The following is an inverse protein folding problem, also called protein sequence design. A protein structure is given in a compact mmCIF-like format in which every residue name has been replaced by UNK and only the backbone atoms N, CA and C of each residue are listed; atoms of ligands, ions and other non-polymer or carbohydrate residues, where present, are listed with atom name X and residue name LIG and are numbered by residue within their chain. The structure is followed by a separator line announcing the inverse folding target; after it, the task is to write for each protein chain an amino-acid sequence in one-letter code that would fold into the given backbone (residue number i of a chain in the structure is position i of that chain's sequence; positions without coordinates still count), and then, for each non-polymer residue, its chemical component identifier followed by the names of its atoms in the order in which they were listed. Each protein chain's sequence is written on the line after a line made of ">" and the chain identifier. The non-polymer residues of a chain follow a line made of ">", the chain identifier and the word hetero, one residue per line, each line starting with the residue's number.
data_IF_118446884984
#
_entry.id   IF_118446884984
#
_cell.length_a   1.000
_cell.length_b   1.000
_cell.length_c   1.000
_cell.angle_alpha   90.00
_cell.angle_beta   90.00
_cell.angle_gamma   90.00
#
_symmetry.space_group_name_H-M   'P 1'
#
loop_
_entity.id
_entity.type
_entity.pdbx_description
1 polymer ?
#
# COMPACT_ATOMS: atom_id res chain seq x y z
N UNK A 1 53.54 31.99 -23.32
CA UNK A 1 52.17 31.02 -24.16
C UNK A 1 51.85 29.88 -23.12
N UNK A 2 50.99 29.90 -21.89
CA UNK A 2 50.86 29.17 -20.70
C UNK A 2 49.35 28.74 -20.95
N UNK A 3 49.41 27.42 -21.37
CA UNK A 3 48.10 26.77 -21.43
C UNK A 3 47.14 26.42 -20.10
N UNK A 4 46.23 27.19 -20.64
CA UNK A 4 45.30 27.02 -18.93
C UNK A 4 44.97 25.43 -19.51
N UNK A 5 45.08 24.59 -18.41
CA UNK A 5 44.07 23.36 -18.38
C UNK A 5 42.84 23.55 -17.32
N UNK A 6 41.54 23.22 -18.49
CA UNK A 6 40.74 23.38 -18.22
C UNK A 6 40.35 21.92 -17.19
N UNK A 7 40.50 22.21 -16.08
CA UNK A 7 40.30 21.38 -14.97
C UNK A 7 38.42 21.22 -15.11
N UNK A 8 37.95 20.16 -15.75
CA UNK A 8 36.57 19.55 -16.11
C UNK A 8 36.42 19.27 -14.30
N UNK A 9 35.73 20.09 -13.58
CA UNK A 9 34.82 19.60 -12.19
C UNK A 9 34.52 18.22 -12.52
N UNK A 10 34.76 16.91 -12.13
CA UNK A 10 33.99 15.75 -11.58
C UNK A 10 32.11 16.00 -11.97
N UNK A 11 31.52 15.41 -12.46
CA UNK A 11 29.84 16.01 -12.10
C UNK A 11 29.72 15.78 -10.85
N UNK A 12 29.23 16.82 -10.12
CA UNK A 12 28.49 16.44 -8.57
C UNK A 12 28.33 15.27 -8.57
N UNK A 13 28.38 14.68 -7.40
CA UNK A 13 27.90 13.13 -7.10
C UNK A 13 26.72 13.25 -6.84
N UNK A 14 25.64 12.71 -8.30
CA UNK A 14 24.59 12.87 -7.93
C UNK A 14 23.86 11.79 -6.62
N UNK A 15 23.13 12.97 -5.73
CA UNK A 15 22.53 12.54 -4.33
C UNK A 15 21.94 11.31 -4.36
N UNK A 16 22.67 10.04 -4.14
CA UNK A 16 22.28 8.64 -3.83
C UNK A 16 21.19 8.41 -3.00
N UNK A 17 19.54 7.87 -4.25
CA UNK A 17 18.59 7.50 -3.83
C UNK A 17 18.47 6.92 -2.32
N UNK A 18 18.24 7.25 -1.23
CA UNK A 18 17.95 6.94 0.03
C UNK A 18 16.48 5.87 -0.30
N UNK A 19 16.80 5.11 -0.89
CA UNK A 19 15.47 3.90 -1.04
C UNK A 19 14.68 3.76 0.18
N UNK A 20 15.25 3.23 1.39
CA UNK A 20 14.64 2.85 2.56
C UNK A 20 14.27 4.21 3.04
N UNK A 21 15.02 5.23 3.28
CA UNK A 21 13.63 6.32 3.79
C UNK A 21 12.65 6.87 3.02
N UNK A 22 12.52 6.62 1.90
CA UNK A 22 11.66 7.12 0.90
C UNK A 22 10.54 5.57 1.07
N UNK A 23 10.93 4.97 1.39
CA UNK A 23 9.84 3.40 1.57
C UNK A 23 9.56 3.69 2.76
N UNK A 24 10.41 3.70 3.51
CA UNK A 24 9.93 3.70 5.25
C UNK A 24 9.04 4.62 5.34
N UNK A 25 9.29 6.03 5.26
CA UNK A 25 8.59 7.05 5.69
C UNK A 25 6.90 6.50 4.48
N UNK A 26 6.91 6.45 3.67
CA UNK A 26 5.65 5.58 3.06
C UNK A 26 4.83 4.69 3.89
N UNK A 27 5.55 3.82 4.33
CA UNK A 27 5.09 2.80 4.91
C UNK A 27 4.68 3.00 6.36
N UNK A 28 5.03 3.61 6.93
CA UNK A 28 5.09 4.01 8.29
C UNK A 28 3.85 5.24 8.10
N UNK A 29 3.55 6.04 7.38
CA UNK A 29 2.69 7.00 7.27
C UNK A 29 1.39 6.39 6.41
N UNK A 30 0.88 5.40 5.67
CA UNK A 30 0.36 3.85 5.51
C UNK A 30 -0.08 3.61 6.47
N UNK A 31 0.32 2.91 7.60
CA UNK A 31 0.09 2.01 8.66
C UNK A 31 -0.61 2.69 9.58
N UNK A 32 -0.24 4.23 9.89
CA UNK A 32 -0.65 5.39 10.26
C UNK A 32 -1.94 5.65 10.44
N UNK A 33 -2.65 5.88 8.85
CA UNK A 33 -3.62 5.75 7.84
C UNK A 33 -5.05 4.77 7.97
N UNK A 34 -4.02 3.46 7.56
CA UNK A 34 -5.05 2.41 7.97
C UNK A 34 -5.28 2.28 9.82
N UNK A 35 -4.44 2.54 10.85
CA UNK A 35 -4.84 2.58 12.13
C UNK A 35 -5.94 3.44 12.44
N UNK A 36 -6.18 5.16 11.41
CA UNK A 36 -6.93 5.74 12.25
C UNK A 36 -8.19 5.30 11.50
N UNK A 37 -8.38 4.34 10.23
CA UNK A 37 -9.70 3.58 9.89
C UNK A 37 -10.18 2.72 10.82
N UNK A 38 -9.16 2.17 11.77
CA UNK A 38 -9.62 1.13 12.27
C UNK A 38 -10.05 1.82 13.44
N UNK A 39 -9.37 2.68 14.28
CA UNK A 39 -9.98 3.20 15.23
C UNK A 39 -11.44 3.85 15.11
N UNK A 40 -11.69 4.18 13.85
CA UNK A 40 -12.69 4.98 13.68
C UNK A 40 -13.91 3.90 13.26
N UNK A 41 -13.70 2.56 12.53
CA UNK A 41 -14.44 1.77 12.56
C UNK A 41 -14.96 0.77 14.03
N UNK A 42 -13.88 1.10 14.77
CA UNK A 42 -14.28 0.49 16.40
C UNK A 42 -14.79 1.73 17.19
N UNK A 43 -14.73 2.79 16.90
CA UNK A 43 -16.07 3.90 17.50
C UNK A 43 -17.32 4.06 16.94
N UNK A 44 -17.42 3.76 15.69
CA UNK A 44 -18.74 3.33 14.66
C UNK A 44 -18.94 1.90 14.95
N UNK A 45 -19.21 1.01 15.89
CA UNK A 45 -19.47 0.07 16.35
C UNK A 45 -19.03 -1.25 15.42
N UNK A 46 -17.62 -0.96 15.01
CA UNK A 46 -17.49 -1.88 14.36
C UNK A 46 -17.79 -2.11 13.10
N UNK A 47 -18.90 -1.56 12.28
CA UNK A 47 -19.20 -1.72 10.80
C UNK A 47 -18.64 -1.09 9.96
N UNK A 48 -18.95 -1.02 8.73
CA UNK A 48 -18.13 -0.62 8.00
C UNK A 48 -19.19 0.40 6.86
N UNK A 49 -19.04 1.13 7.24
CA UNK A 49 -19.68 2.29 7.24
C UNK A 49 -19.57 3.09 6.15
N UNK A 50 -20.57 3.76 5.07
CA UNK A 50 -20.06 5.14 3.90
C UNK A 50 -18.90 6.03 4.53
N UNK A 51 -18.77 5.89 5.85
CA UNK A 51 -17.40 6.62 6.10
C UNK A 51 -16.41 6.15 6.46
N UNK A 52 -16.25 5.19 6.91
CA UNK A 52 -15.00 3.85 7.01
C UNK A 52 -14.55 3.83 5.21
N UNK A 53 -15.47 3.47 4.47
CA UNK A 53 -15.48 3.42 3.02
C UNK A 53 -14.47 4.83 2.75
N UNK A 54 -14.91 5.74 2.49
CA UNK A 54 -14.58 7.12 2.24
C UNK A 54 -13.14 7.05 3.18
N UNK A 55 -12.61 6.90 4.27
CA UNK A 55 -11.11 6.86 4.62
C UNK A 55 -10.36 5.70 4.06
N UNK A 56 -11.18 4.90 3.65
CA UNK A 56 -9.76 4.08 3.15
C UNK A 56 -9.98 4.12 1.40
N UNK A 57 -11.24 4.91 0.58
CA UNK A 57 -10.61 5.31 -0.46
C UNK A 57 -9.87 6.47 0.12
N UNK A 58 -9.61 7.10 0.82
CA UNK A 58 -8.54 8.27 1.05
C UNK A 58 -7.05 7.53 1.27
N UNK A 59 -7.02 6.23 1.59
CA UNK A 59 -5.76 5.73 1.75
C UNK A 59 -5.46 5.37 0.26
N UNK A 60 -6.07 4.99 -0.48
CA UNK A 60 -6.01 4.52 -1.72
C UNK A 60 -5.40 5.61 -2.62
N UNK A 61 -6.39 7.00 -2.32
CA UNK A 61 -5.48 7.75 -2.96
C UNK A 61 -4.56 8.46 -2.17
N UNK A 62 -4.04 8.38 -1.16
CA UNK A 62 -2.71 9.11 -0.40
C UNK A 62 -1.55 7.64 -1.51
N UNK A 63 -2.19 6.33 -1.74
CA UNK A 63 -0.92 5.52 -2.49
C UNK A 63 -1.12 5.75 -4.05
N UNK A 64 -1.89 6.16 -4.54
CA UNK A 64 -2.08 7.14 -6.03
C UNK A 64 -1.06 7.90 -5.93
N UNK A 65 -1.38 9.07 -4.78
CA UNK A 65 -0.41 10.20 -5.05
C UNK A 65 0.91 9.87 -4.98
N UNK A 66 1.39 8.86 -4.06
CA UNK A 66 2.89 8.64 -3.58
C UNK A 66 3.17 7.52 -5.32
N UNK A 67 2.91 6.91 -5.40
CA UNK A 67 3.32 6.24 -6.55
C UNK A 67 3.05 7.24 -7.91
N UNK A 68 2.33 8.13 -8.12
CA UNK A 68 2.54 9.67 -9.22
C UNK A 68 3.67 10.49 -8.46
N UNK A 69 3.55 11.00 -8.03
CA UNK A 69 4.63 11.79 -7.36
C UNK A 69 6.05 11.06 -7.44
N UNK A 70 6.61 9.83 -7.18
CA UNK A 70 7.64 9.64 -6.78
C UNK A 70 7.90 8.17 -8.00
N UNK A 71 7.12 8.21 -9.07
CA UNK A 71 7.44 7.45 -9.66
C UNK A 71 8.73 7.73 -10.65
N UNK A 72 9.13 8.40 -10.88
CA UNK A 72 10.62 8.43 -11.21
C UNK A 72 11.86 7.79 -10.33
N UNK A 73 11.68 8.30 -9.02
CA UNK A 73 12.18 7.89 -7.92
C UNK A 73 12.22 6.30 -7.46
N UNK A 74 11.11 5.76 -7.56
CA UNK A 74 10.80 4.69 -7.42
C UNK A 74 10.87 3.50 -8.39
N UNK A 75 11.47 4.16 -10.24
CA UNK A 75 11.93 3.51 -11.34
C UNK A 75 13.09 3.61 -11.18
N UNK A 76 13.82 4.12 -10.31
CA UNK A 76 15.26 3.79 -10.20
C UNK A 76 15.99 2.53 -9.06
N UNK A 77 14.82 2.36 -8.51
CA UNK A 77 15.15 1.44 -7.33
C UNK A 77 15.00 -0.37 -8.16
N UNK A 78 15.43 -0.95 -8.64
CA UNK A 78 14.97 -2.60 -8.91
C UNK A 78 13.40 -2.58 -7.71
N UNK A 79 12.60 -3.37 -9.17
CA UNK A 79 11.17 -3.52 -7.94
C UNK A 79 10.60 -2.40 -7.18
N UNK A 80 11.05 -0.92 -7.23
CA UNK A 80 10.23 0.08 -6.53
C UNK A 80 9.05 0.37 -6.01
N UNK A 81 8.31 0.38 -6.93
CA UNK A 81 7.29 0.35 -8.25
C UNK A 81 6.22 -1.26 -7.24
N UNK A 82 6.67 -1.90 -7.44
CA UNK A 82 6.34 -3.46 -7.16
C UNK A 82 6.28 -3.36 -5.73
N UNK A 83 7.29 -3.06 -4.97
CA UNK A 83 7.16 -3.12 -3.50
C UNK A 83 6.61 -2.38 -2.34
N UNK A 84 6.50 -0.92 -2.86
CA UNK A 84 5.06 -0.25 -2.84
C UNK A 84 3.59 -0.67 -2.74
N UNK A 85 3.05 -1.37 -3.97
CA UNK A 85 2.26 -1.99 -4.04
C UNK A 85 2.08 -3.18 -3.19
N UNK A 86 2.87 -4.06 -3.11
CA UNK A 86 2.85 -4.87 -2.01
C UNK A 86 3.06 -4.50 -0.92
N UNK A 87 3.43 -3.55 -0.28
CA UNK A 87 3.54 -3.24 0.98
C UNK A 87 2.16 -2.51 0.97
N UNK A 88 1.56 -1.83 0.48
CA UNK A 88 -0.06 -1.37 0.27
C UNK A 88 -0.88 -2.20 0.97
N UNK A 89 -1.32 -3.39 -0.46
CA UNK A 89 -1.36 -4.41 0.07
C UNK A 89 -1.67 -5.53 0.81
N UNK A 90 -0.11 -5.27 1.90
CA UNK A 90 -0.21 -6.08 2.88
C UNK A 90 -0.76 -5.35 4.17
N UNK A 91 -0.59 -3.95 4.21
CA UNK A 91 -0.83 -3.37 5.28
C UNK A 91 -2.21 -2.50 5.15
N UNK A 92 -2.99 -2.57 3.89
CA UNK A 92 -4.31 -2.38 4.22
C UNK A 92 -5.17 -3.76 4.61
N UNK A 93 -4.66 -4.79 3.59
CA UNK A 93 -5.60 -6.25 3.83
C UNK A 93 -5.22 -6.58 5.26
N UNK A 94 -3.70 -6.44 5.74
CA UNK A 94 -3.93 -7.16 7.28
C UNK A 94 -4.47 -6.28 8.00
N UNK A 95 -4.70 -4.78 7.72
CA UNK A 95 -5.54 -4.16 8.90
C UNK A 95 -6.88 -4.58 9.07
N UNK A 96 -7.51 -5.22 8.21
CA UNK A 96 -8.90 -4.93 8.10
C UNK A 96 -9.26 -6.76 8.63
N UNK A 97 -8.36 -7.55 7.68
CA UNK A 97 -8.21 -9.23 8.33
C UNK A 97 -7.99 -9.07 9.77
N UNK A 98 -7.26 -8.73 10.51
CA UNK A 98 -7.06 -8.47 12.12
C UNK A 98 -8.22 -8.31 12.94
N UNK A 99 -8.53 -7.40 12.11
CA UNK A 99 -10.01 -6.54 12.61
C UNK A 99 -10.98 -7.59 12.61
N UNK A 100 -11.06 -8.29 11.36
CA UNK A 100 -12.32 -9.22 11.51
C UNK A 100 -12.29 -10.54 12.32
N UNK A 101 -10.40 -10.79 12.27
CA UNK A 101 -10.09 -11.82 12.97
C UNK A 101 -10.56 -11.72 14.12
N UNK A 102 -10.41 -10.75 14.90
CA UNK A 102 -10.84 -10.24 16.13
C UNK A 102 -12.18 -10.60 16.34
N UNK A 103 -13.13 -10.14 15.47
CA UNK A 103 -14.47 -9.95 15.73
C UNK A 103 -14.81 -11.83 15.83
N UNK A 104 -14.39 -12.34 14.79
CA UNK A 104 -14.68 -13.61 15.11
C UNK A 104 -14.43 -14.46 16.48
N UNK A 105 -13.40 -14.14 16.49
CA UNK A 105 -12.65 -14.81 17.69
C UNK A 105 -13.63 -14.21 19.38
N UNK A 106 -13.68 -13.52 19.13
CA UNK A 106 -14.67 -12.54 20.45
C UNK A 106 -16.65 -12.96 20.08
N UNK A 107 -16.74 -13.74 19.02
CA UNK A 107 -18.43 -13.89 18.81
C UNK A 107 -19.06 -12.67 18.53
N UNK A 108 -18.80 -11.51 17.71
CA UNK A 108 -19.26 -10.44 17.47
C UNK A 108 -20.29 -10.53 16.52
N UNK A 109 -21.58 -10.27 16.83
CA UNK A 109 -23.08 -10.42 15.69
C UNK A 109 -22.63 -9.46 14.55
N UNK A 110 -21.55 -8.80 14.92
CA UNK A 110 -21.57 -7.25 13.74
C UNK A 110 -21.03 -8.28 12.49
N UNK A 111 -20.39 -9.53 12.65
CA UNK A 111 -19.70 -10.48 11.20
C UNK A 111 -21.26 -11.19 10.85
N UNK A 112 -22.20 -11.02 11.11
CA UNK A 112 -22.93 -12.10 10.88
C UNK A 112 -23.65 -11.95 9.71
N UNK A 113 -23.88 -12.59 8.81
CA UNK A 113 -23.66 -12.51 7.33
C UNK A 113 -25.27 -12.69 6.94
N UNK A 114 -25.65 -12.89 5.81
CA UNK A 114 -27.11 -13.50 5.52
C UNK A 114 -27.41 -14.73 4.68
N UNK A 115 -28.95 -14.71 4.58
CA UNK A 115 -28.92 -16.40 4.14
C UNK A 115 -27.65 -16.67 2.93
N UNK A 116 -27.28 -15.93 2.15
CA UNK A 116 -26.79 -16.42 1.12
C UNK A 116 -25.08 -16.17 1.02
N UNK A 117 -24.90 -15.13 2.29
CA UNK A 117 -23.43 -15.01 2.19
C UNK A 117 -22.97 -14.81 3.85
N UNK A 118 -22.55 -15.69 4.61
CA UNK A 118 -21.86 -16.34 5.71
C UNK A 118 -21.66 -15.09 6.50
N UNK A 119 -20.87 -13.84 6.08
CA UNK A 119 -20.41 -12.82 6.59
C UNK A 119 -21.18 -11.12 5.90
N UNK A 120 -21.07 -10.69 6.99
CA UNK A 120 -22.04 -9.34 6.86
C UNK A 120 -21.47 -8.38 5.54
N UNK A 121 -22.12 -7.97 4.75
CA UNK A 121 -21.77 -7.66 3.10
C UNK A 121 -20.53 -6.54 3.14
N UNK A 122 -20.49 -5.46 4.48
CA UNK A 122 -19.59 -4.51 4.52
C UNK A 122 -18.18 -5.13 4.77
N UNK A 123 -17.94 -6.23 5.50
CA UNK A 123 -16.97 -6.95 6.06
C UNK A 123 -16.18 -7.88 5.02
N UNK A 124 -17.58 -8.48 4.58
CA UNK A 124 -16.98 -9.24 3.12
C UNK A 124 -16.45 -8.21 2.11
N UNK A 125 -16.77 -7.46 1.94
CA UNK A 125 -16.17 -6.29 0.90
C UNK A 125 -14.89 -5.89 1.32
N UNK A 126 -14.53 -5.62 2.80
CA UNK A 126 -13.12 -5.06 3.23
C UNK A 126 -12.35 -6.43 3.06
N UNK A 127 -12.97 -7.35 3.48
CA UNK A 127 -11.42 -8.79 3.51
C UNK A 127 -11.40 -9.61 2.63
N UNK A 128 -12.61 -9.40 1.43
CA UNK A 128 -12.85 -10.97 0.87
C UNK A 128 -12.38 -9.80 -0.89
N UNK A 129 -13.34 -8.76 -0.69
CA UNK A 129 -13.23 -8.39 -2.23
C UNK A 129 -12.61 -7.51 -2.36
N UNK A 130 -12.33 -6.46 -1.23
CA UNK A 130 -10.94 -5.80 -1.63
C UNK A 130 -9.35 -6.69 -1.74
N UNK A 131 -9.29 -7.57 -1.03
CA UNK A 131 -7.79 -8.52 -1.32
C UNK A 131 -8.09 -8.87 -2.70
N UNK A 132 -9.40 -9.31 -3.21
CA UNK A 132 -9.35 -10.34 -4.39
C UNK A 132 -9.00 -8.97 -5.59
N UNK A 133 -9.91 -7.98 -5.49
CA UNK A 133 -9.55 -7.06 -6.40
C UNK A 133 -7.98 -6.53 -6.58
N UNK A 134 -7.58 -6.14 -5.33
CA UNK A 134 -5.85 -5.53 -5.34
C UNK A 134 -5.19 -6.58 -5.72
N UNK A 135 -5.55 -7.78 -5.12
CA UNK A 135 -4.18 -8.84 -5.29
C UNK A 135 -4.00 -9.50 -6.69
N UNK A 136 -5.44 -8.97 -7.19
CA UNK A 136 -5.35 -9.02 -9.04
C UNK A 136 -4.30 -8.26 -9.78
N UNK A 137 -4.39 -6.58 -9.27
CA UNK A 137 -3.27 -5.60 -9.63
C UNK A 137 -2.51 -5.93 -9.12
N UNK A 138 -1.85 -6.44 -7.74
CA UNK A 138 -0.67 -6.52 -7.56
C UNK A 138 0.08 -8.23 -7.97
N UNK A 139 -0.76 -9.20 -8.47
CA UNK A 139 -0.54 -10.02 -9.21
C UNK A 139 -0.14 -9.88 -10.66
N UNK A 140 -0.73 -8.81 -11.57
CA UNK A 140 -0.68 -7.95 -12.74
C UNK A 140 1.23 -7.52 -12.57
N UNK A 141 0.94 -6.68 -11.82
CA UNK A 141 2.42 -5.80 -11.19
C UNK A 141 3.39 -6.88 -10.92
N UNK A 142 3.70 -7.54 -10.26
CA UNK A 142 4.52 -8.88 -10.23
C UNK A 142 5.12 -9.60 -11.45
N UNK A 143 4.27 -10.07 -12.37
CA UNK A 143 4.18 -10.95 -13.58
C UNK A 143 5.01 -9.27 -14.95
N UNK A 144 4.82 -8.37 -14.49
CA UNK A 144 4.90 -7.11 -15.28
C UNK A 144 6.33 -6.86 -15.40
N UNK A 145 6.95 -6.99 -13.83
CA UNK A 145 7.82 -6.81 -12.98
C UNK A 145 9.45 -7.33 -13.34
N UNK A 146 8.41 -8.74 -13.55
CA UNK A 146 9.65 -9.62 -13.55
C UNK A 146 9.61 -9.86 -14.97
N UNK A 147 8.87 -9.53 -15.86
CA UNK A 147 9.08 -9.39 -16.92
C UNK A 147 9.93 -8.65 -17.69
N UNK A 148 10.19 -7.37 -17.18
CA UNK A 148 10.81 -6.08 -17.57
C UNK A 148 12.45 -6.54 -16.78
N UNK A 149 12.86 -6.12 -16.22
CA UNK A 149 13.71 -6.50 -15.03
C UNK A 149 14.12 -7.86 -14.76
N UNK A 150 13.85 -8.98 -15.02
CA UNK A 150 14.02 -10.30 -14.43
C UNK A 150 14.19 -10.53 -13.22
N UNK A 151 14.04 -11.98 -12.43
CA UNK A 151 14.49 -11.57 -11.00
C UNK A 151 16.04 -12.16 -10.69
N UNK A 152 16.40 -12.98 -11.45
CA UNK A 152 18.09 -12.84 -11.01
C UNK A 152 19.26 -12.04 -11.56
N UNK A 153 19.73 -11.77 -10.64
CA UNK A 153 21.02 -10.33 -11.36
C UNK A 153 22.32 -11.05 -12.24
#
# INVERSE_FOLDING_TARGET
>A
MASTMLQTQPPAANPELNARSLLLGYVIGLTFLCMLVQVFIVIDGNRISGVSQGMTAGVALYYAAFMFSRRHQLGQVRFGRLVAHATTYAVVNASFQIHAFILGVTGSEVLRGQEYLPVDPGWFGATFAMAGFWGIGLTVHAIASIAQRGFEA
#
